data_IF_642748680481
#
_entry.id   IF_642748680481
#
_cell.length_a   1.000
_cell.length_b   1.000
_cell.length_c   1.000
_cell.angle_alpha   90.00
_cell.angle_beta   90.00
_cell.angle_gamma   90.00
#
_symmetry.space_group_name_H-M   'P 1'
#
loop_
_entity.id
_entity.type
_entity.pdbx_description
1 polymer ?
#
# COMPACT_ATOMS: atom_id res chain seq x y z
N UNK A 1 -29.28 -29.93 -0.07
CA UNK A 1 -28.17 -30.92 0.33
C UNK A 1 -27.76 -30.75 2.09
N UNK A 2 -27.75 -32.02 2.60
CA UNK A 2 -27.59 -31.90 4.55
C UNK A 2 -26.57 -32.66 3.96
N UNK A 3 -25.01 -32.11 4.81
CA UNK A 3 -24.19 -33.11 4.58
C UNK A 3 -24.04 -33.41 6.75
N UNK A 4 -23.22 -34.58 6.39
CA UNK A 4 -23.57 -35.15 8.11
C UNK A 4 -22.22 -34.30 9.04
N UNK A 5 -22.36 -34.22 10.15
CA UNK A 5 -21.85 -32.96 11.05
C UNK A 5 -19.68 -33.79 10.72
N UNK A 6 -19.71 -35.23 10.53
CA UNK A 6 -18.80 -35.77 10.57
C UNK A 6 -17.45 -34.90 9.61
N UNK A 7 -18.94 -34.86 8.16
CA UNK A 7 -17.62 -34.29 6.87
C UNK A 7 -17.88 -33.07 7.05
N UNK A 8 -18.68 -31.99 7.60
CA UNK A 8 -18.34 -30.99 8.37
C UNK A 8 -17.33 -30.43 9.10
N UNK A 9 -17.61 -31.37 10.06
CA UNK A 9 -15.63 -31.23 10.95
C UNK A 9 -14.70 -31.74 9.98
N UNK A 10 -14.67 -32.50 9.17
CA UNK A 10 -13.51 -33.02 8.33
C UNK A 10 -13.40 -31.98 7.36
N UNK A 11 -14.31 -30.97 6.63
CA UNK A 11 -14.13 -29.65 5.71
C UNK A 11 -13.60 -28.63 6.88
N UNK A 12 -13.81 -28.39 8.39
CA UNK A 12 -13.70 -27.37 8.76
C UNK A 12 -12.36 -27.76 9.42
N UNK A 13 -11.87 -29.04 9.45
CA UNK A 13 -10.13 -29.36 9.78
C UNK A 13 -9.32 -29.22 8.65
N UNK A 14 -9.63 -29.55 7.38
CA UNK A 14 -8.98 -29.33 5.98
C UNK A 14 -9.26 -28.39 5.84
N UNK A 15 -10.25 -27.15 5.98
CA UNK A 15 -10.15 -25.44 5.67
C UNK A 15 -8.96 -25.13 6.48
N UNK A 16 -9.32 -25.22 8.24
CA UNK A 16 -8.59 -24.46 8.75
C UNK A 16 -6.88 -24.92 8.87
N UNK A 17 -6.61 -25.93 8.08
CA UNK A 17 -4.88 -26.89 7.73
C UNK A 17 -4.54 -25.73 6.41
N UNK A 18 -5.68 -25.69 5.51
CA UNK A 18 -5.19 -24.54 4.31
C UNK A 18 -5.58 -23.52 4.62
N UNK A 19 -6.59 -23.18 4.98
CA UNK A 19 -6.57 -21.27 5.14
C UNK A 19 -6.38 -20.90 6.52
N UNK A 20 -5.82 -22.06 7.45
CA UNK A 20 -5.12 -21.17 8.37
C UNK A 20 -3.73 -20.75 8.62
N UNK A 21 -2.85 -21.03 7.51
CA UNK A 21 -1.73 -20.63 6.92
C UNK A 21 -1.41 -19.81 5.71
N UNK A 22 -2.54 -19.28 5.58
CA UNK A 22 -2.56 -17.97 4.59
C UNK A 22 -2.46 -16.49 5.08
N UNK A 23 -2.21 -16.69 6.57
CA UNK A 23 -2.28 -14.85 7.33
C UNK A 23 -1.69 -14.78 8.22
N UNK A 24 -0.11 -15.68 8.26
CA UNK A 24 0.80 -14.95 9.36
C UNK A 24 1.75 -14.28 8.35
N UNK A 25 1.35 -13.10 8.51
CA UNK A 25 2.44 -12.12 7.99
C UNK A 25 3.63 -12.46 9.05
N UNK A 26 4.94 -11.81 8.78
CA UNK A 26 6.34 -12.23 9.46
C UNK A 26 5.92 -11.56 10.87
N UNK A 27 6.41 -12.81 11.72
CA UNK A 27 6.23 -12.30 13.29
C UNK A 27 7.68 -11.31 13.89
N UNK A 28 6.85 -10.73 14.88
CA UNK A 28 7.29 -9.39 15.04
C UNK A 28 8.87 -9.92 15.84
N UNK A 29 9.32 -10.61 16.05
CA UNK A 29 10.81 -10.78 16.00
C UNK A 29 11.93 -10.81 14.72
N UNK A 30 11.29 -11.75 14.10
CA UNK A 30 11.71 -11.88 12.69
C UNK A 30 11.70 -10.18 11.50
N UNK A 31 10.79 -9.53 12.49
CA UNK A 31 10.93 -8.38 11.21
C UNK A 31 11.52 -7.04 12.51
N UNK A 32 11.91 -7.57 13.48
CA UNK A 32 13.05 -6.80 14.08
C UNK A 32 14.52 -7.22 13.57
N UNK A 33 14.67 -8.45 13.36
CA UNK A 33 15.73 -8.78 12.29
C UNK A 33 15.91 -8.28 11.43
N UNK A 34 14.79 -8.19 10.42
CA UNK A 34 14.90 -8.13 9.33
C UNK A 34 15.06 -6.59 9.30
N UNK A 35 15.06 -5.70 10.21
CA UNK A 35 15.34 -4.05 10.22
C UNK A 35 16.66 -3.94 10.76
N UNK A 36 17.18 -4.54 11.66
CA UNK A 36 18.66 -4.66 11.98
C UNK A 36 19.47 -4.95 10.92
N UNK A 37 19.53 -5.45 10.21
CA UNK A 37 20.19 -6.49 8.92
C UNK A 37 19.81 -5.66 8.43
N UNK A 38 18.73 -4.33 7.77
CA UNK A 38 18.95 -3.54 6.52
C UNK A 38 19.42 -2.49 6.98
N UNK A 39 19.60 -2.35 8.70
CA UNK A 39 20.35 -0.71 9.59
C UNK A 39 21.55 -1.42 9.56
N UNK A 40 22.44 -2.22 9.30
CA UNK A 40 23.56 -2.86 9.17
C UNK A 40 24.55 -2.17 7.62
N UNK A 41 23.39 -2.59 6.64
CA UNK A 41 23.67 -2.65 5.62
C UNK A 41 23.86 -1.44 4.80
N UNK A 42 23.13 -0.36 5.39
CA UNK A 42 23.10 0.69 5.10
C UNK A 42 23.97 1.52 5.75
N UNK A 43 24.32 1.05 6.95
CA UNK A 43 25.61 1.62 7.51
C UNK A 43 27.01 1.79 6.59
N UNK A 44 26.78 0.38 6.40
CA UNK A 44 27.95 -0.24 5.72
C UNK A 44 28.16 0.78 3.99
N UNK A 45 26.91 0.78 3.52
CA UNK A 45 26.33 1.73 2.25
C UNK A 45 27.10 3.35 2.55
N UNK A 46 26.53 3.91 3.65
CA UNK A 46 26.95 5.14 4.00
C UNK A 46 28.44 4.99 4.11
N UNK A 47 29.82 4.18 4.93
CA UNK A 47 30.41 4.59 5.15
C UNK A 47 31.22 4.27 4.20
N UNK A 48 30.82 3.14 2.94
CA UNK A 48 31.54 3.50 1.40
C UNK A 48 31.38 4.67 0.54
N UNK A 49 30.21 4.80 0.62
CA UNK A 49 29.78 6.55 0.10
C UNK A 49 30.76 7.43 0.75
N UNK A 50 31.24 8.06 1.63
CA UNK A 50 31.47 8.46 2.12
C UNK A 50 33.00 8.19 1.98
N UNK A 51 33.89 7.19 2.27
CA UNK A 51 34.65 6.99 1.98
C UNK A 51 35.46 7.24 0.24
N UNK A 52 34.21 7.07 -0.45
CA UNK A 52 34.42 7.46 -1.97
C UNK A 52 34.50 8.62 -2.28
N UNK A 53 34.15 10.13 -1.46
CA UNK A 53 33.92 11.10 -1.60
C UNK A 53 34.48 12.06 -2.35
N UNK A 54 33.53 13.24 -3.21
CA UNK A 54 34.00 14.20 -4.12
C UNK A 54 35.80 14.84 -4.28
N UNK A 55 36.52 14.59 -3.49
CA UNK A 55 37.72 14.72 -3.51
C UNK A 55 38.67 13.98 -4.85
N UNK A 56 38.23 12.60 -5.00
CA UNK A 56 38.83 12.24 -6.21
C UNK A 56 39.05 12.47 -7.66
N UNK A 57 37.58 12.96 -7.75
CA UNK A 57 37.32 13.65 -9.21
C UNK A 57 38.05 14.52 -10.14
N UNK A 58 38.51 15.43 -8.77
CA UNK A 58 39.62 16.38 -9.21
C UNK A 58 40.98 15.78 -9.20
N UNK A 59 41.60 14.78 -8.68
CA UNK A 59 42.45 14.18 -9.10
C UNK A 59 42.73 13.25 -10.21
N UNK A 60 41.59 13.05 -10.69
CA UNK A 60 41.55 12.05 -11.73
C UNK A 60 42.17 12.15 -13.05
N UNK A 61 42.33 13.41 -13.23
CA UNK A 61 43.18 13.95 -14.71
C UNK A 61 44.97 14.16 -14.29
N UNK A 62 45.38 14.03 -13.17
CA UNK A 62 46.50 14.18 -12.79
C UNK A 62 47.29 12.27 -12.48
N UNK A 63 46.30 11.40 -12.60
CA UNK A 63 46.92 10.44 -12.25
C UNK A 63 47.56 9.61 -13.84
N UNK A 64 48.59 8.80 -13.19
CA UNK A 64 49.01 8.15 -14.22
C UNK A 64 48.67 6.64 -14.77
N UNK A 65 48.36 6.27 -16.09
CA UNK A 65 47.39 5.57 -16.73
C UNK A 65 47.63 4.02 -15.74
N UNK A 66 48.37 3.63 -15.32
CA UNK A 66 48.45 2.33 -14.66
C UNK A 66 47.25 2.63 -12.83
N UNK A 67 47.73 4.28 -12.36
CA UNK A 67 46.68 4.42 -11.07
C UNK A 67 45.47 4.78 -11.32
N UNK A 68 44.88 4.91 -12.38
CA UNK A 68 43.58 5.55 -13.44
C UNK A 68 43.06 3.91 -13.26
N UNK A 69 44.00 3.19 -13.81
CA UNK A 69 43.37 1.60 -14.21
C UNK A 69 43.12 0.67 -12.81
N UNK A 70 43.64 1.22 -11.77
CA UNK A 70 43.51 0.49 -10.21
C UNK A 70 42.44 1.58 -9.82
N UNK A 71 42.37 3.00 -9.84
CA UNK A 71 40.88 3.54 -9.45
C UNK A 71 40.15 2.68 -10.27
N UNK A 72 40.08 2.91 -11.62
CA UNK A 72 38.62 2.00 -12.22
C UNK A 72 38.40 0.94 -11.51
N UNK A 73 39.31 -0.17 -11.13
CA UNK A 73 38.92 -1.16 -10.91
C UNK A 73 38.30 -1.34 -9.15
N UNK A 74 38.81 -0.66 -8.53
CA UNK A 74 38.51 -0.31 -7.12
C UNK A 74 36.83 0.38 -6.83
N UNK A 75 36.86 1.19 -7.89
CA UNK A 75 35.24 1.85 -8.32
C UNK A 75 34.68 0.72 -9.03
N UNK A 76 34.58 -0.03 -9.66
CA UNK A 76 34.42 -1.16 -10.26
C UNK A 76 33.41 -2.18 -9.40
N UNK A 77 34.96 -2.63 -8.56
CA UNK A 77 34.33 -3.40 -7.42
C UNK A 77 33.67 -3.07 -6.18
N UNK A 78 34.20 -1.59 -5.60
CA UNK A 78 32.63 -0.63 -4.94
C UNK A 78 31.44 -0.35 -5.92
N UNK A 79 31.41 -0.53 -6.63
CA UNK A 79 30.06 -0.79 -7.41
C UNK A 79 29.47 -2.06 -7.35
N UNK A 80 30.27 -3.17 -7.55
CA UNK A 80 29.30 -4.41 -7.11
C UNK A 80 29.01 -4.29 -5.79
N UNK A 81 29.78 -4.31 -5.01
CA UNK A 81 29.75 -4.43 -3.41
C UNK A 81 28.84 -3.56 -3.23
N UNK A 82 28.07 -2.34 -3.39
CA UNK A 82 27.32 -1.31 -3.57
C UNK A 82 26.09 -2.36 -3.87
N UNK A 83 25.69 -2.52 -5.08
CA UNK A 83 24.48 -3.68 -6.00
C UNK A 83 24.40 -4.79 -5.15
N UNK A 84 25.33 -5.57 -4.91
CA UNK A 84 24.72 -6.39 -3.43
C UNK A 84 24.20 -6.20 -2.62
N UNK A 85 24.76 -4.91 -1.65
CA UNK A 85 23.87 -4.22 -0.62
C UNK A 85 22.67 -4.11 -0.85
N UNK A 86 22.54 -3.28 -1.92
CA UNK A 86 21.12 -2.93 -2.23
C UNK A 86 20.14 -4.14 -2.79
N UNK A 87 20.57 -5.67 -2.90
CA UNK A 87 19.96 -6.41 -3.80
C UNK A 87 19.26 -6.91 -2.06
N UNK A 88 20.27 -7.13 -1.33
CA UNK A 88 20.57 -7.21 0.02
C UNK A 88 18.86 -6.91 0.93
N UNK A 89 18.98 -5.60 0.60
CA UNK A 89 18.43 -4.99 1.22
C UNK A 89 16.50 -5.02 0.85
N UNK A 90 16.51 -5.30 -0.98
CA UNK A 90 15.11 -5.56 -1.40
C UNK A 90 14.73 -6.81 -1.00
N UNK A 91 15.60 -7.44 -0.72
CA UNK A 91 15.16 -9.09 -0.43
C UNK A 91 14.68 -9.00 0.85
N UNK A 92 15.27 -8.40 2.08
CA UNK A 92 14.70 -7.94 3.29
C UNK A 92 13.65 -7.11 3.05
N UNK A 93 13.45 -6.54 2.61
CA UNK A 93 12.12 -5.75 2.27
C UNK A 93 11.19 -6.43 1.59
N UNK A 94 11.32 -7.60 0.72
CA UNK A 94 10.59 -8.15 0.11
C UNK A 94 9.91 -8.96 1.82
N UNK A 95 10.54 -9.65 2.19
CA UNK A 95 10.27 -10.72 3.71
C UNK A 95 9.20 -9.91 4.59
N UNK A 96 9.70 -8.65 4.71
CA UNK A 96 8.87 -7.62 5.39
C UNK A 96 7.73 -7.27 4.57
N UNK A 97 7.66 -7.38 3.64
CA UNK A 97 6.01 -6.57 2.83
C UNK A 97 4.48 -8.04 2.79
N UNK A 98 5.08 -9.25 3.24
CA UNK A 98 4.50 -10.23 3.01
C UNK A 98 4.38 -10.56 1.38
N UNK A 99 3.79 -11.77 0.86
CA UNK A 99 3.25 -12.12 -0.07
C UNK A 99 2.10 -11.95 -0.44
N UNK A 100 1.87 -10.86 -1.86
CA UNK A 100 0.77 -10.41 -2.35
C UNK A 100 0.62 -8.76 -1.86
N UNK A 101 1.76 -7.99 -1.91
CA UNK A 101 1.67 -6.62 -1.88
C UNK A 101 2.83 -6.40 -2.80
N UNK A 102 1.95 -6.72 -4.37
CA UNK A 102 2.67 -5.85 -5.68
C UNK A 102 3.24 -4.82 -5.51
N UNK A 103 4.45 -4.06 -5.70
CA UNK A 103 5.36 -3.36 -5.64
C UNK A 103 4.76 -1.97 -6.44
N UNK A 104 3.93 -2.39 -7.61
CA UNK A 104 3.51 -1.66 -8.83
C UNK A 104 2.38 -0.63 -8.69
N UNK A 105 2.94 0.55 -7.93
CA UNK A 105 2.27 1.41 -8.30
C UNK A 105 1.12 2.37 -6.92
N UNK A 106 1.75 1.81 -5.66
CA UNK A 106 1.50 3.05 -4.44
C UNK A 106 2.16 4.35 -5.31
N UNK A 107 1.12 5.06 -5.78
CA UNK A 107 1.35 6.68 -6.30
C UNK A 107 1.61 7.46 -4.83
N UNK A 108 2.88 8.15 -4.90
CA UNK A 108 3.32 8.72 -3.53
C UNK A 108 1.05 9.47 -3.43
N UNK A 109 0.39 9.52 -1.92
CA UNK A 109 -0.28 10.05 -2.17
C UNK A 109 -0.07 11.49 -2.13
N UNK A 110 -1.24 12.50 -2.24
CA UNK A 110 -1.13 13.72 -3.01
C UNK A 110 -0.96 14.72 -1.56
N UNK A 111 -1.13 13.79 -0.48
CA UNK A 111 -0.76 14.57 0.74
C UNK A 111 0.82 14.27 1.04
N UNK A 112 1.08 13.15 0.66
CA UNK A 112 2.75 12.89 0.81
C UNK A 112 3.01 13.85 -0.07
N UNK A 113 2.90 13.83 -1.24
CA UNK A 113 3.45 15.23 -2.08
C UNK A 113 3.50 16.34 -1.43
N UNK A 114 2.64 16.53 -0.85
CA UNK A 114 2.43 18.30 -0.09
C UNK A 114 3.21 18.12 0.88
N UNK A 115 3.58 17.45 1.41
CA UNK A 115 4.76 16.99 2.58
C UNK A 115 6.01 17.49 2.11
N UNK A 116 6.49 16.65 1.35
CA UNK A 116 8.09 16.51 1.02
C UNK A 116 8.13 17.86 0.13
N UNK A 117 7.22 18.36 -0.80
CA UNK A 117 7.48 19.74 -1.48
C UNK A 117 7.44 21.00 -0.39
N UNK A 118 6.68 20.81 0.82
CA UNK A 118 6.95 21.84 1.90
C UNK A 118 8.54 21.95 2.52
N UNK A 119 8.83 20.72 2.84
CA UNK A 119 10.50 20.64 3.52
C UNK A 119 11.25 20.79 2.00
N UNK A 120 11.06 20.54 0.63
CA UNK A 120 11.90 21.07 0.07
C UNK A 120 11.99 22.53 -0.07
N UNK A 121 10.92 23.07 -0.19
CA UNK A 121 10.84 24.63 -0.60
C UNK A 121 11.96 25.15 0.69
N UNK A 122 11.22 24.74 2.38
CA UNK A 122 12.41 24.84 3.32
C UNK A 122 13.65 24.86 3.45
N UNK A 123 14.33 23.85 2.56
CA UNK A 123 15.04 23.40 2.44
C UNK A 123 16.04 24.43 1.68
N UNK A 124 15.42 25.02 0.59
CA UNK A 124 15.66 25.47 -0.92
C UNK A 124 15.94 25.21 -1.45
N UNK A 125 15.45 23.31 -2.01
CA UNK A 125 15.37 23.19 -2.98
C UNK A 125 14.83 22.90 -4.06
N UNK A 126 14.89 24.14 -4.51
CA UNK A 126 14.44 24.61 -5.77
C UNK A 126 13.75 23.80 -7.11
N UNK A 127 14.98 22.70 -7.30
CA UNK A 127 14.97 21.73 -8.22
C UNK A 127 13.49 21.14 -8.24
N UNK A 128 13.57 20.60 -6.53
CA UNK A 128 13.13 19.44 -6.36
C UNK A 128 11.35 19.64 -5.93
N UNK A 129 11.24 20.90 -5.63
CA UNK A 129 9.80 21.70 -5.56
C UNK A 129 9.18 21.92 -6.95
N UNK A 130 10.35 22.28 -7.82
CA UNK A 130 9.35 22.12 -8.75
C UNK A 130 9.23 21.03 -9.40
N UNK A 131 9.38 19.66 -9.24
CA UNK A 131 9.32 18.67 -9.35
C UNK A 131 8.51 18.04 -8.67
N UNK A 132 8.37 18.51 -8.00
CA UNK A 132 7.14 18.01 -6.98
C UNK A 132 5.55 18.61 -7.67
N UNK A 133 5.61 20.03 -7.32
CA UNK A 133 4.39 20.67 -8.04
C UNK A 133 3.90 19.57 -8.98
N UNK A 134 5.36 19.83 -9.90
CA UNK A 134 4.32 19.03 -11.37
C UNK A 134 4.23 17.61 -11.11
N UNK A 135 4.16 17.02 -10.74
CA UNK A 135 3.75 15.69 -9.97
C UNK A 135 2.30 15.46 -8.88
N UNK A 136 2.47 16.63 -8.44
CA UNK A 136 0.91 17.21 -7.72
C UNK A 136 0.06 17.29 -9.03
N UNK A 137 0.49 18.40 -9.53
CA UNK A 137 -1.02 18.81 -11.17
C UNK A 137 -0.99 17.84 -11.81
N UNK A 138 -0.43 16.63 -12.16
CA UNK A 138 -0.56 15.40 -12.99
C UNK A 138 -1.37 14.63 -12.26
N UNK A 139 -1.43 14.64 -11.03
CA UNK A 139 -2.21 13.90 -10.21
C UNK A 139 -3.44 14.18 -9.76
N UNK A 140 -3.39 15.61 -9.57
CA UNK A 140 -4.79 16.17 -9.68
C UNK A 140 -5.40 16.23 -10.76
N UNK A 141 -4.99 16.23 -12.49
CA UNK A 141 -5.67 16.07 -13.66
C UNK A 141 -6.11 14.69 -14.10
N UNK A 142 -5.27 13.81 -13.61
CA UNK A 142 -5.66 12.11 -13.93
C UNK A 142 -6.82 11.47 -12.91
N UNK A 143 -7.27 12.63 -11.42
CA UNK A 143 -7.56 12.25 -10.37
C UNK A 143 -8.82 13.26 -10.90
N UNK A 144 -8.84 14.21 -11.57
CA UNK A 144 -10.40 14.67 -12.28
C UNK A 144 -10.86 14.42 -13.52
N UNK A 145 -10.07 13.51 -14.68
CA UNK A 145 -10.34 13.32 -15.74
C UNK A 145 -10.88 11.68 -15.67
N UNK A 146 -10.79 11.01 -14.34
CA UNK A 146 -11.15 9.83 -14.71
C UNK A 146 -12.32 9.58 -14.19
N UNK A 147 -13.51 10.32 -13.99
CA UNK A 147 -15.15 9.88 -14.65
C UNK A 147 -15.87 10.36 -15.77
N UNK A 148 -15.28 10.39 -16.69
CA UNK A 148 -15.67 9.74 -18.43
C UNK A 148 -15.27 8.47 -18.10
N UNK A 149 -15.98 7.01 -17.34
CA UNK A 149 -16.30 6.12 -17.92
C UNK A 149 -16.70 5.94 -19.36
N UNK A 150 -15.50 6.05 -20.13
CA UNK A 150 -15.99 5.56 -21.52
C UNK A 150 -17.46 4.68 -21.19
N UNK A 151 -18.86 5.02 -21.86
CA UNK A 151 -19.64 3.67 -21.62
C UNK A 151 -19.39 2.65 -22.25
N UNK A 152 -18.66 1.84 -21.69
CA UNK A 152 -18.87 0.53 -22.05
C UNK A 152 -20.03 0.27 -22.99
N UNK A 153 -19.09 0.23 -24.21
CA UNK A 153 -20.45 -0.39 -25.28
C UNK A 153 -21.01 -1.79 -25.15
N UNK A 154 -21.80 -1.80 -24.22
CA UNK A 154 -22.30 -3.06 -24.31
C UNK A 154 -22.39 -3.71 -25.44
N UNK A 155 -21.36 -4.81 -25.33
CA UNK A 155 -21.82 -5.75 -26.79
C UNK A 155 -22.62 -6.14 -26.51
N UNK A 156 -23.56 -6.35 -27.99
CA UNK A 156 -25.13 -6.07 -28.05
C UNK A 156 -25.13 -7.60 -27.40
N UNK A 157 -25.94 -7.75 -26.19
CA UNK A 157 -26.57 -8.60 -25.82
C UNK A 157 -27.18 -9.63 -26.98
N UNK A 158 -26.12 -10.33 -27.43
CA UNK A 158 -27.17 -11.60 -28.13
C UNK A 158 -28.29 -12.32 -27.64
N UNK A 159 -29.50 -11.77 -28.31
CA UNK A 159 -30.58 -12.13 -27.59
C UNK A 159 -30.72 -13.68 -27.40
N UNK A 160 -30.77 -13.78 -25.75
CA UNK A 160 -31.25 -14.57 -25.34
C UNK A 160 -32.76 -15.34 -25.22
N UNK A 161 -32.76 -15.74 -25.85
CA UNK A 161 -34.13 -16.20 -26.02
C UNK A 161 -35.07 -16.29 -24.40
N UNK A 162 -36.05 -15.94 -24.23
CA UNK A 162 -36.62 -15.77 -22.43
C UNK A 162 -36.77 -17.12 -22.52
N UNK A 163 -36.06 -17.31 -21.48
CA UNK A 163 -36.22 -18.74 -20.38
C UNK A 163 -37.60 -18.82 -19.82
N UNK A 164 -38.32 -19.21 -20.12
CA UNK A 164 -39.92 -20.00 -19.46
C UNK A 164 -39.46 -20.03 -18.09
N UNK A 165 -39.77 -19.25 -17.59
CA UNK A 165 -39.68 -19.40 -15.53
C UNK A 165 -41.09 -20.58 -15.36
N UNK A 166 -40.92 -21.23 -15.40
CA UNK A 166 -42.45 -22.19 -14.56
C UNK A 166 -43.03 -21.13 -13.46
N UNK A 167 -44.06 -21.08 -13.79
CA UNK A 167 -45.06 -20.01 -12.55
C UNK A 167 -44.37 -20.02 -11.45
N UNK A 168 -44.23 -19.29 -10.50
CA UNK A 168 -43.59 -19.43 -9.44
C UNK A 168 -44.81 -18.72 -8.58
N UNK A 169 -45.53 -20.16 -8.05
CA UNK A 169 -46.46 -20.29 -7.36
C UNK A 169 -46.23 -18.81 -6.37
N UNK A 170 -47.17 -18.06 -6.35
CA UNK A 170 -48.03 -17.28 -5.62
C UNK A 170 -47.99 -17.94 -4.02
N UNK A 171 -47.28 -18.16 -3.45
CA UNK A 171 -47.51 -18.24 -1.85
C UNK A 171 -47.39 -16.25 -1.33
N UNK A 172 -48.02 -16.41 -1.10
CA UNK A 172 -48.38 -15.17 -0.13
C UNK A 172 -47.88 -15.05 1.18
N UNK A 173 -46.21 -14.43 0.90
CA UNK A 173 -45.53 -13.56 1.64
C UNK A 173 -45.97 -12.47 2.29
N UNK A 174 -46.88 -12.43 3.18
CA UNK A 174 -47.10 -11.19 3.86
C UNK A 174 -45.71 -10.74 4.16
N UNK A 175 -45.17 -9.39 3.23
CA UNK A 175 -44.19 -8.67 3.75
C UNK A 175 -43.38 -8.59 5.50
N UNK A 176 -43.14 -9.34 5.80
CA UNK A 176 -42.28 -9.55 7.05
C UNK A 176 -40.79 -8.95 6.71
N UNK A 177 -40.95 -7.47 6.15
CA UNK A 177 -40.01 -7.14 6.83
C UNK A 177 -39.34 -6.11 7.86
N UNK A 178 -38.75 -7.19 8.49
CA UNK A 178 -38.61 -7.07 9.68
C UNK A 178 -36.98 -7.12 9.52
N UNK A 179 -36.14 -6.43 9.27
CA UNK A 179 -35.19 -6.55 9.04
C UNK A 179 -34.42 -6.38 9.74
N UNK A 180 -33.51 -6.94 10.68
CA UNK A 180 -33.55 -7.29 12.26
C UNK A 180 -32.66 -5.99 12.62
N UNK A 181 -33.61 -5.33 12.75
CA UNK A 181 -33.09 -3.53 13.62
C UNK A 181 -31.80 -4.30 14.43
N UNK A 182 -30.28 -3.92 13.96
CA UNK A 182 -29.44 -3.80 15.24
C UNK A 182 -29.53 -3.23 16.51
N UNK A 183 -29.44 -3.98 17.22
CA UNK A 183 -29.86 -3.55 19.02
C UNK A 183 -29.34 -2.15 19.00
N UNK A 184 -30.00 -1.56 20.01
CA UNK A 184 -29.65 -0.42 20.48
C UNK A 184 -28.36 -0.45 21.16
N UNK A 185 -27.12 0.16 21.27
CA UNK A 185 -26.11 0.06 22.17
C UNK A 185 -25.83 1.87 22.22
N UNK A 186 -25.70 1.51 24.02
CA UNK A 186 -25.15 2.81 24.93
C UNK A 186 -23.56 2.66 24.43
N UNK A 187 -22.94 3.60 24.17
CA UNK A 187 -21.77 3.92 24.83
C UNK A 187 -21.22 5.24 25.47
N UNK A 188 -20.75 4.60 26.93
CA UNK A 188 -20.04 5.64 28.24
C UNK A 188 -19.01 6.71 27.41
N UNK A 189 -19.37 8.14 27.13
CA UNK A 189 -18.49 9.06 26.79
C UNK A 189 -17.11 9.25 28.32
N UNK A 190 -16.39 9.71 28.01
CA UNK A 190 -15.09 9.81 28.61
C UNK A 190 -15.60 10.68 29.94
N UNK A 191 -16.92 11.66 29.76
CA UNK A 191 -16.99 12.40 30.89
C UNK A 191 -18.14 11.31 31.79
N UNK A 192 -17.97 10.07 31.56
CA UNK A 192 -19.41 8.98 32.30
C UNK A 192 -20.54 9.55 32.01
N UNK A 193 -20.84 10.40 30.70
CA UNK A 193 -21.94 10.31 30.47
C UNK A 193 -22.73 8.67 29.45
N UNK A 194 -24.15 8.02 29.49
CA UNK A 194 -23.72 7.46 28.46
C UNK A 194 -24.91 7.97 27.62
N UNK A 195 -24.63 7.94 26.32
CA UNK A 195 -25.06 8.55 25.08
C UNK A 195 -25.42 7.01 23.99
N UNK A 196 -26.55 7.39 23.25
CA UNK A 196 -27.06 6.56 22.42
C UNK A 196 -27.04 7.41 21.24
N UNK A 197 -26.63 6.26 20.39
CA UNK A 197 -26.85 6.74 18.87
C UNK A 197 -27.57 7.92 18.30
N UNK A 198 -29.11 7.22 19.08
CA UNK A 198 -30.22 8.02 18.58
C UNK A 198 -30.19 9.55 18.88
N UNK A 199 -29.14 10.28 19.53
CA UNK A 199 -29.13 11.03 20.04
C UNK A 199 -28.10 11.87 19.15
N UNK A 200 -27.94 11.73 17.72
CA UNK A 200 -26.86 12.04 17.08
C UNK A 200 -27.70 12.05 15.58
N UNK A 201 -28.85 11.52 15.24
CA UNK A 201 -29.24 11.58 14.37
C UNK A 201 -30.16 12.74 13.98
N UNK A 202 -29.47 13.33 13.34
CA UNK A 202 -29.72 14.96 12.59
C UNK A 202 -28.29 16.16 12.34
N UNK A 203 -26.92 15.54 13.30
CA UNK A 203 -26.27 16.67 13.50
C UNK A 203 -25.27 16.33 12.68
N UNK A 204 -24.86 15.52 11.39
CA UNK A 204 -23.69 14.66 10.47
C UNK A 204 -23.68 15.83 9.62
N UNK A 205 -24.15 16.89 9.38
CA UNK A 205 -24.62 17.62 7.82
C UNK A 205 -24.42 19.00 7.83
N UNK A 206 -23.44 19.80 8.77
CA UNK A 206 -23.61 21.50 8.65
C UNK A 206 -21.92 21.75 9.63
N UNK A 207 -20.90 21.22 8.84
CA UNK A 207 -19.89 22.71 9.07
C UNK A 207 -18.65 22.28 8.45
N UNK A 208 -18.52 22.57 6.82
CA UNK A 208 -17.28 22.52 6.57
C UNK A 208 -17.45 23.57 5.27
N UNK A 209 -17.38 25.02 5.84
CA UNK A 209 -17.83 26.26 5.13
C UNK A 209 -17.49 26.96 6.03
N UNK A 210 -15.88 27.10 6.63
CA UNK A 210 -15.28 28.34 6.78
C UNK A 210 -13.69 27.92 7.81
N UNK A 211 -12.83 27.86 6.25
CA UNK A 211 -11.75 28.09 7.02
C UNK A 211 -10.57 28.24 5.43
#
# INVERSE_FOLDING_TARGET
MNMSEEEREKLRAETREKFGSIGRGIGRQEQLKAIEAIEEQVAKLKAAMQSTGREDRSRFRDLSEEERAKLREKMAKAGRERQRAIRAIEEQLAKLRGPGRPQAGRQPSIGELRVIHGLAVKEKATQTARRLERLIALYQRDSRGGRQREPQQRPERLERPPRERPARQERDVQDERSGKRAPAFELNSFDGKTVSLSDYRGNVGTNISQL
#
